data_IF_583721278780
#
_entry.id   IF_583721278780
#
_cell.length_a   1.000
_cell.length_b   1.000
_cell.length_c   1.000
_cell.angle_alpha   90.00
_cell.angle_beta   90.00
_cell.angle_gamma   90.00
#
_symmetry.space_group_name_H-M   'P 1'
#
loop_
_entity.id
_entity.type
_entity.pdbx_description
1 polymer ?
#
# COMPACT_ATOMS: atom_id res chain seq x y z
N UNK A 1 -9.24 3.03 36.11
CA UNK A 1 -8.50 3.12 34.58
C UNK A 1 -9.61 2.67 33.75
N UNK A 2 -9.24 3.30 32.63
CA UNK A 2 -10.13 3.18 31.84
C UNK A 2 -9.38 2.02 31.35
N UNK A 3 -10.27 0.92 30.26
CA UNK A 3 -8.65 -0.07 29.30
C UNK A 3 -7.79 0.63 28.06
N UNK A 4 -6.80 0.20 28.07
CA UNK A 4 -6.12 0.90 26.54
C UNK A 4 -7.07 0.53 25.41
N UNK A 5 -7.15 1.49 24.77
CA UNK A 5 -7.97 1.49 23.44
C UNK A 5 -7.71 -0.15 22.87
N UNK A 6 -7.95 -0.77 22.26
CA UNK A 6 -7.49 -2.31 21.42
C UNK A 6 -7.47 -1.98 20.53
N UNK A 7 -6.28 -2.35 20.05
CA UNK A 7 -5.39 -2.29 18.66
C UNK A 7 -6.52 -3.06 17.71
N UNK A 8 -6.28 -2.73 16.65
CA UNK A 8 -6.93 -3.32 15.76
C UNK A 8 -6.11 -4.27 14.78
N UNK A 9 -6.89 -5.45 14.81
CA UNK A 9 -6.17 -7.28 14.10
C UNK A 9 -6.43 -6.96 13.04
N UNK A 10 -5.64 -6.96 11.71
CA UNK A 10 -6.32 -7.61 10.47
C UNK A 10 -5.43 -8.73 9.86
N UNK A 11 -6.70 -9.76 9.55
CA UNK A 11 -6.61 -10.86 9.31
C UNK A 11 -6.55 -11.16 7.71
N UNK A 12 -5.36 -11.42 7.00
CA UNK A 12 -5.43 -11.36 5.75
C UNK A 12 -4.67 -12.18 4.88
N UNK A 13 -6.00 -12.97 4.26
CA UNK A 13 -6.46 -13.89 3.16
C UNK A 13 -6.16 -13.92 2.23
N UNK A 14 -5.04 -14.48 1.92
CA UNK A 14 -4.24 -14.33 0.44
C UNK A 14 -4.87 -14.93 -0.78
N UNK A 15 -4.79 -14.77 -1.65
CA UNK A 15 -4.68 -15.23 -3.00
C UNK A 15 -4.39 -16.48 -3.51
N UNK A 16 -5.16 -17.53 -4.63
CA UNK A 16 -4.52 -18.33 -5.10
C UNK A 16 -2.88 -18.55 -5.48
N UNK A 17 -2.38 -19.35 -5.48
CA UNK A 17 -0.87 -19.53 -5.53
C UNK A 17 -0.23 -18.91 -5.44
N UNK A 18 -0.35 -17.87 -4.08
CA UNK A 18 0.02 -16.90 -3.58
C UNK A 18 0.48 -17.60 -1.77
N UNK A 19 1.19 -16.77 -0.98
CA UNK A 19 1.54 -16.96 0.37
C UNK A 19 2.19 -15.80 1.18
N UNK A 20 2.02 -15.93 2.34
CA UNK A 20 2.45 -15.10 2.92
C UNK A 20 3.55 -13.85 2.53
N UNK A 21 4.21 -14.43 2.60
CA UNK A 21 5.87 -13.68 1.81
C UNK A 21 5.66 -12.52 0.86
N UNK A 22 4.46 -13.03 0.26
CA UNK A 22 4.19 -11.90 -1.56
C UNK A 22 3.11 -10.99 -0.72
N UNK A 23 2.93 -10.91 0.47
CA UNK A 23 1.95 -9.82 1.19
C UNK A 23 2.86 -9.47 1.80
N UNK A 24 4.28 -9.33 2.18
CA UNK A 24 5.06 -9.05 3.10
C UNK A 24 4.92 -7.27 3.21
N UNK A 25 5.35 -6.78 2.00
CA UNK A 25 4.98 -5.31 1.71
C UNK A 25 3.91 -4.97 2.45
N UNK A 26 2.50 -5.41 1.95
CA UNK A 26 1.12 -4.92 2.39
C UNK A 26 0.98 -5.18 3.56
N UNK A 27 1.16 -6.31 4.70
CA UNK A 27 1.14 -6.48 5.93
C UNK A 27 1.84 -5.84 7.05
N UNK A 28 2.96 -4.86 6.32
CA UNK A 28 3.87 -3.82 6.86
C UNK A 28 3.33 -2.88 6.94
N UNK A 29 3.26 -2.59 5.43
CA UNK A 29 2.25 -1.13 5.65
C UNK A 29 1.23 -0.81 6.58
N UNK A 30 -0.09 -2.06 6.86
CA UNK A 30 -0.94 -1.94 8.00
C UNK A 30 -0.41 -1.80 9.29
N UNK A 31 0.92 -2.46 9.58
CA UNK A 31 1.26 -3.24 10.64
C UNK A 31 1.83 -1.26 11.06
N UNK A 32 2.60 -0.79 10.52
CA UNK A 32 3.31 0.82 10.20
C UNK A 32 2.09 1.56 10.94
N UNK A 33 0.79 0.97 10.81
CA UNK A 33 -0.15 2.40 11.05
C UNK A 33 -0.79 1.91 12.68
N UNK A 34 -0.17 1.28 13.14
CA UNK A 34 -0.23 0.58 14.35
C UNK A 34 -1.26 -0.41 14.30
N UNK A 35 -1.59 -1.25 13.47
CA UNK A 35 -2.46 -2.27 13.90
C UNK A 35 -1.68 -3.27 13.98
N UNK A 36 -2.59 -4.59 14.35
CA UNK A 36 -1.60 -6.09 14.40
C UNK A 36 -2.24 -6.52 12.95
N UNK A 37 -1.07 -7.31 12.20
CA UNK A 37 -1.80 -7.86 11.07
C UNK A 37 -1.25 -9.36 11.56
N UNK A 38 -2.16 -10.45 10.84
CA UNK A 38 -2.00 -12.05 10.46
C UNK A 38 -2.39 -12.49 9.43
N UNK A 39 -1.63 -12.49 8.98
CA UNK A 39 -1.21 -13.48 7.29
C UNK A 39 -0.99 -15.25 7.43
N UNK A 40 -2.00 -15.77 7.56
CA UNK A 40 -1.70 -17.34 7.23
C UNK A 40 -1.31 -17.93 6.25
N UNK A 41 -0.57 -19.31 6.13
CA UNK A 41 -0.18 -19.53 4.91
C UNK A 41 -1.67 -20.48 4.80
N UNK A 42 -2.21 -20.43 3.96
CA UNK A 42 -3.44 -21.61 3.53
C UNK A 42 -3.07 -22.59 3.17
N UNK A 43 -3.62 -24.13 3.80
CA UNK A 43 -3.08 -24.95 3.38
C UNK A 43 -2.89 -25.86 2.03
N UNK A 44 -4.28 -25.23 1.09
CA UNK A 44 -4.01 -25.25 -0.66
C UNK A 44 -2.80 -24.72 -1.09
N UNK A 45 -2.09 -23.94 -0.61
CA UNK A 45 -0.62 -23.32 -1.14
C UNK A 45 0.11 -22.97 -0.33
N UNK A 46 0.28 -24.56 0.14
CA UNK A 46 1.19 -25.05 1.13
C UNK A 46 2.79 -24.77 0.17
N UNK A 47 3.00 -25.72 -1.11
CA UNK A 47 3.55 -25.57 -2.21
C UNK A 47 4.16 -27.62 -2.08
N UNK A 48 3.27 -28.16 -1.15
CA UNK A 48 3.34 -29.75 -1.17
C UNK A 48 2.86 -29.92 -2.85
N UNK A 49 4.07 -31.44 -2.93
CA UNK A 49 3.08 -32.07 -4.50
C UNK A 49 3.64 -33.28 -4.22
N UNK A 50 2.77 -33.79 -5.05
CA UNK A 50 1.10 -33.48 -4.65
C UNK A 50 0.23 -33.18 -3.36
N UNK A 51 -0.32 -31.84 -3.94
CA UNK A 51 -1.47 -31.66 -2.31
C UNK A 51 -2.86 -32.47 -2.63
N UNK A 52 -3.16 -32.53 -1.56
CA UNK A 52 -4.47 -33.42 -1.56
C UNK A 52 -5.45 -31.93 -0.84
N UNK A 53 -5.43 -30.88 -0.50
CA UNK A 53 -5.54 -29.69 0.53
C UNK A 53 -6.76 -29.72 -0.48
N UNK A 54 -8.05 -29.00 0.14
CA UNK A 54 -9.34 -28.53 -0.44
C UNK A 54 -9.69 -27.32 0.46
N UNK A 55 -10.69 -26.37 -0.22
CA UNK A 55 -11.06 -25.33 0.50
C UNK A 55 -11.78 -25.42 1.76
N UNK A 56 -11.90 -26.69 2.00
CA UNK A 56 -12.04 -26.73 3.27
C UNK A 56 -10.90 -26.90 4.68
N UNK A 57 -10.43 -27.17 4.01
CA UNK A 57 -8.73 -27.38 4.88
C UNK A 57 -8.27 -25.68 5.02
N UNK A 58 -8.31 -25.24 4.02
CA UNK A 58 -8.45 -23.14 3.60
C UNK A 58 -9.50 -23.04 5.12
N UNK A 59 -10.53 -23.03 5.05
CA UNK A 59 -11.75 -22.56 5.36
C UNK A 59 -11.64 -23.09 7.23
N UNK A 60 -11.60 -24.47 7.56
CA UNK A 60 -11.19 -24.39 8.60
C UNK A 60 -9.87 -23.90 9.41
N UNK A 61 -8.56 -23.23 8.68
CA UNK A 61 -7.43 -22.71 9.12
C UNK A 61 -7.92 -21.40 9.53
N UNK A 62 -8.46 -20.92 8.68
CA UNK A 62 -9.38 -19.55 8.77
C UNK A 62 -10.13 -19.03 9.89
N UNK A 63 -11.29 -19.70 9.66
CA UNK A 63 -12.24 -19.85 10.95
C UNK A 63 -11.18 -20.01 11.80
N UNK A 64 -10.66 -20.87 12.70
CA UNK A 64 -9.63 -20.80 13.72
C UNK A 64 -8.93 -19.93 13.78
N UNK A 65 -8.05 -19.48 13.40
CA UNK A 65 -7.37 -18.06 13.54
C UNK A 65 -8.34 -17.06 13.97
N UNK A 66 -9.34 -16.61 12.89
CA UNK A 66 -10.73 -15.74 13.27
C UNK A 66 -10.94 -15.91 14.69
N UNK A 67 -11.95 -17.31 15.45
CA UNK A 67 -12.13 -17.41 16.08
C UNK A 67 -11.24 -17.09 16.90
N UNK A 68 -9.52 -17.66 17.53
CA UNK A 68 -8.66 -17.31 18.40
C UNK A 68 -8.63 -15.97 18.74
N UNK A 69 -8.49 -14.95 17.56
CA UNK A 69 -8.52 -13.50 17.78
C UNK A 69 -9.77 -12.69 18.30
N UNK A 70 -10.71 -13.34 17.88
CA UNK A 70 -11.94 -12.59 18.69
C UNK A 70 -12.31 -13.24 19.89
N UNK A 71 -11.63 -14.37 20.51
CA UNK A 71 -11.43 -14.69 21.44
C UNK A 71 -10.93 -14.20 22.77
N UNK A 72 -9.46 -13.72 22.26
CA UNK A 72 -9.11 -12.95 22.90
C UNK A 72 -8.86 -11.16 22.59
N UNK A 73 -10.19 -11.12 22.08
CA UNK A 73 -11.44 -10.29 22.67
C UNK A 73 -10.49 -8.59 21.51
N UNK A 74 -10.18 -9.38 20.03
CA UNK A 74 -9.46 -7.99 19.78
C UNK A 74 -10.60 -8.07 18.43
N UNK A 75 -10.41 -6.49 18.10
CA UNK A 75 -11.28 -6.14 17.33
C UNK A 75 -10.87 -7.04 15.41
N UNK A 76 -11.30 -7.49 14.77
CA UNK A 76 -11.19 -8.30 13.91
C UNK A 76 -11.82 -7.95 12.40
N UNK A 77 -10.79 -7.79 11.53
CA UNK A 77 -11.33 -7.11 9.94
C UNK A 77 -10.05 -8.09 9.22
N UNK A 78 -11.23 -8.11 8.47
CA UNK A 78 -10.47 -9.55 7.33
C UNK A 78 -10.57 -8.57 6.04
N UNK A 79 -9.29 -9.01 5.50
CA UNK A 79 -8.65 -8.26 4.01
C UNK A 79 -8.69 -9.79 3.24
N UNK A 80 -9.25 -9.87 2.16
CA UNK A 80 -9.81 -11.04 1.51
C UNK A 80 -9.38 -10.62 -0.01
N UNK A 81 -8.28 -11.32 -0.49
CA UNK A 81 -7.81 -11.07 -2.09
C UNK A 81 -7.54 -12.01 -2.64
N UNK A 82 -8.37 -12.01 -3.82
CA UNK A 82 -8.56 -12.71 -4.86
C UNK A 82 -9.98 -14.11 -4.62
N UNK A 83 -9.14 -15.30 -3.99
CA UNK A 83 -9.10 -16.81 -4.37
C UNK A 83 -9.72 -16.65 -1.90
N UNK A 84 -9.42 -15.68 -1.44
CA UNK A 84 -9.33 -15.29 -0.12
C UNK A 84 -10.80 -15.18 0.07
N UNK A 85 -11.70 -14.36 -0.69
CA UNK A 85 -13.04 -14.29 -0.95
C UNK A 85 -13.47 -15.35 -0.77
N UNK A 86 -13.61 -16.61 -1.68
CA UNK A 86 -13.95 -17.92 -1.39
C UNK A 86 -13.82 -18.15 -0.37
N UNK A 87 -12.50 -18.67 0.90
CA UNK A 87 -12.50 -18.65 1.71
C UNK A 87 -13.18 -18.00 3.08
N UNK A 88 -13.34 -16.59 3.21
CA UNK A 88 -12.91 -16.31 4.06
C UNK A 88 -14.43 -15.75 3.96
N UNK A 89 -15.40 -15.68 2.95
CA UNK A 89 -16.89 -15.76 2.99
C UNK A 89 -17.82 -16.93 3.68
N UNK A 90 -16.87 -18.45 3.21
CA UNK A 90 -17.55 -19.18 4.02
C UNK A 90 -16.75 -19.70 5.40
N UNK A 91 -15.62 -19.14 5.89
CA UNK A 91 -14.88 -18.96 7.06
C UNK A 91 -15.31 -18.37 8.39
N UNK A 92 -15.94 -17.15 8.04
CA UNK A 92 -16.05 -15.88 8.81
C UNK A 92 -17.26 -15.80 9.37
N UNK A 93 -18.61 -16.23 8.82
CA UNK A 93 -19.91 -16.51 9.14
C UNK A 93 -20.20 -16.39 10.78
N UNK A 94 -20.39 -15.82 11.67
CA UNK A 94 -21.18 -15.60 12.96
C UNK A 94 -19.83 -15.67 13.95
N UNK A 95 -19.11 -15.11 13.55
CA UNK A 95 -17.84 -15.31 14.60
C UNK A 95 -17.35 -13.47 15.21
N UNK A 96 -18.31 -12.68 14.64
CA UNK A 96 -18.32 -10.91 15.56
C UNK A 96 -17.07 -10.62 14.93
N UNK A 97 -16.68 -10.58 13.43
CA UNK A 97 -15.56 -9.49 12.86
C UNK A 97 -16.53 -8.58 12.52
N UNK A 98 -15.73 -7.39 12.69
CA UNK A 98 -15.61 -5.73 12.55
C UNK A 98 -16.39 -5.38 11.14
N UNK A 99 -16.14 -5.94 10.00
CA UNK A 99 -16.12 -5.99 8.60
C UNK A 99 -15.36 -6.98 7.73
N UNK A 100 -15.25 -6.79 6.75
CA UNK A 100 -15.05 -7.95 5.74
C UNK A 100 -14.69 -7.03 4.31
N UNK A 101 -13.24 -7.21 4.08
CA UNK A 101 -12.99 -6.13 2.79
C UNK A 101 -12.44 -7.23 2.25
N UNK A 102 -13.29 -7.35 0.93
CA UNK A 102 -12.82 -7.94 -0.26
C UNK A 102 -11.94 -6.31 -1.10
N UNK A 103 -10.95 -7.43 -1.65
CA UNK A 103 -9.78 -6.94 -2.45
C UNK A 103 -9.78 -7.63 -3.69
N UNK A 104 -10.69 -7.00 -4.89
CA UNK A 104 -10.49 -7.95 -6.06
C UNK A 104 -10.30 -9.48 -6.11
N UNK A 105 -11.61 -9.52 -5.09
CA UNK A 105 -12.10 -10.89 -4.60
C UNK A 105 -12.95 -11.40 -5.28
N UNK A 106 -13.05 -12.73 -5.28
CA UNK A 106 -14.44 -13.63 -5.53
C UNK A 106 -15.57 -13.20 -4.13
N UNK A 107 -16.40 -12.81 -4.53
CA UNK A 107 -18.17 -13.01 -3.54
C UNK A 107 -18.92 -13.71 -3.78
N UNK A 108 -18.97 -14.97 -3.84
CA UNK A 108 -19.34 -16.23 -3.81
C UNK A 108 -20.95 -16.40 -2.79
N UNK A 109 -22.26 -16.75 -3.87
CA UNK A 109 -23.10 -17.03 -2.87
C UNK A 109 -23.36 -18.46 -2.60
N UNK A 110 -23.93 -18.88 -1.43
CA UNK A 110 -23.89 -20.87 -1.11
C UNK A 110 -23.86 -21.64 -2.37
N UNK A 111 -23.33 -22.55 -1.89
CA UNK A 111 -23.65 -23.31 -2.45
C UNK A 111 -22.25 -23.50 -4.23
N UNK A 112 -21.68 -21.97 -4.06
CA UNK A 112 -20.91 -21.93 -5.35
C UNK A 112 -19.06 -22.27 -5.02
N UNK A 113 -18.82 -23.13 -5.94
CA UNK A 113 -17.33 -23.20 -6.04
C UNK A 113 -16.73 -22.00 -7.27
N UNK A 114 -15.38 -22.26 -6.85
CA UNK A 114 -14.59 -21.37 -7.80
C UNK A 114 -15.24 -20.87 -9.33
N UNK A 115 -14.87 -22.22 -9.92
CA UNK A 115 -15.27 -22.56 -11.29
C UNK A 115 -16.38 -21.97 -12.17
N UNK A 116 -17.91 -21.84 -10.85
CA UNK A 116 -19.01 -21.53 -10.97
C UNK A 116 -19.08 -19.66 -11.34
N UNK A 117 -18.01 -19.37 -10.40
CA UNK A 117 -17.65 -18.01 -10.63
C UNK A 117 -17.59 -17.43 -11.57
N UNK A 118 -16.27 -18.37 -12.31
CA UNK A 118 -15.81 -18.18 -13.66
C UNK A 118 -16.85 -18.50 -14.96
N UNK A 119 -18.19 -18.68 -14.67
CA UNK A 119 -18.04 -18.99 -15.91
C UNK A 119 -19.18 -20.44 -16.17
N UNK A 120 -18.57 -21.45 -14.82
CA UNK A 120 -18.72 -22.68 -15.24
C UNK A 120 -17.05 -23.58 -16.24
N UNK A 121 -16.65 -22.90 -16.18
CA UNK A 121 -15.13 -23.18 -17.20
C UNK A 121 -14.04 -22.23 -16.05
N UNK A 122 -12.97 -23.16 -16.29
CA UNK A 122 -11.57 -22.53 -15.52
C UNK A 122 -11.11 -21.71 -16.32
N UNK A 123 -10.65 -20.72 -15.85
CA UNK A 123 -9.67 -19.49 -16.89
C UNK A 123 -8.84 -19.78 -17.40
N UNK A 124 -8.58 -19.45 -18.59
CA UNK A 124 -7.91 -19.84 -20.35
C UNK A 124 -5.89 -19.51 -19.47
N UNK A 125 -5.74 -18.97 -19.02
CA UNK A 125 -4.37 -18.83 -17.86
C UNK A 125 -4.21 -19.97 -16.56
N UNK A 126 -5.31 -20.96 -16.74
CA UNK A 126 -4.55 -22.04 -15.45
C UNK A 126 -4.54 -22.86 -16.37
N UNK A 127 -3.52 -23.84 -16.00
CA UNK A 127 -2.77 -25.36 -16.73
C UNK A 127 -2.81 -26.20 -15.74
N UNK A 128 -3.97 -27.05 -15.45
CA UNK A 128 -3.64 -28.50 -14.74
C UNK A 128 -2.35 -29.50 -15.50
N UNK A 129 -1.92 -30.18 -14.48
CA UNK A 129 -0.96 -31.27 -14.74
C UNK A 129 -1.90 -32.45 -14.36
N UNK A 130 -1.47 -33.65 -14.61
CA UNK A 130 -1.85 -34.99 -14.54
C UNK A 130 -1.93 -35.10 -13.32
N UNK A 131 -1.27 -34.54 -11.57
CA UNK A 131 -1.39 -35.07 -10.78
C UNK A 131 -2.81 -34.17 -9.95
N UNK A 132 -2.87 -33.60 -10.91
CA UNK A 132 -4.13 -32.45 -10.44
C UNK A 132 -3.68 -31.12 -9.91
N UNK A 133 -2.34 -30.39 -9.95
CA UNK A 133 -2.17 -29.48 -9.34
C UNK A 133 -2.36 -28.43 -10.82
N UNK A 134 -2.70 -27.31 -10.53
CA UNK A 134 -2.98 -26.06 -10.83
C UNK A 134 -1.71 -24.93 -10.89
N UNK A 135 -1.47 -24.79 -12.20
CA UNK A 135 -0.05 -23.50 -12.26
C UNK A 135 -0.52 -22.63 -13.23
N UNK A 136 -0.05 -21.21 -13.41
CA UNK A 136 -0.55 -20.42 -13.99
C UNK A 136 0.82 -19.86 -14.93
N UNK A 137 1.21 -20.48 -16.33
CA UNK A 137 2.26 -20.30 -16.81
C UNK A 137 3.27 -18.93 -16.81
N UNK A 138 1.63 -18.16 -17.38
CA UNK A 138 1.93 -16.62 -18.09
C UNK A 138 1.66 -15.99 -16.85
N UNK A 139 1.94 -16.15 -15.27
CA UNK A 139 1.74 -15.30 -14.15
C UNK A 139 2.10 -13.98 -14.47
N UNK A 140 3.35 -13.43 -14.99
CA UNK A 140 3.52 -12.39 -14.43
C UNK A 140 2.89 -11.14 -15.66
N UNK A 141 2.25 -11.59 -16.26
CA UNK A 141 1.04 -11.18 -17.62
C UNK A 141 0.21 -10.85 -17.08
N UNK A 142 -0.26 -11.87 -16.17
CA UNK A 142 -2.23 -11.87 -15.52
C UNK A 142 -1.93 -10.90 -14.11
N UNK A 143 -0.76 -11.85 -13.16
CA UNK A 143 -1.34 -10.77 -12.06
C UNK A 143 -0.09 -9.71 -11.74
N UNK A 144 0.36 -10.06 -12.26
CA UNK A 144 1.88 -8.51 -12.30
C UNK A 144 2.20 -7.86 -13.22
N UNK A 145 1.25 -7.36 -14.20
CA UNK A 145 1.09 -6.92 -15.07
C UNK A 145 1.94 -5.59 -15.13
N UNK A 146 1.21 -4.68 -14.27
CA UNK A 146 1.65 -3.40 -13.88
C UNK A 146 3.03 -3.29 -13.07
N UNK A 147 3.71 -4.21 -12.82
CA UNK A 147 4.84 -4.13 -12.27
C UNK A 147 6.08 -4.00 -13.82
N UNK A 148 7.42 -3.55 -13.64
CA UNK A 148 8.46 -3.86 -14.60
C UNK A 148 8.62 -5.39 -14.54
N UNK A 149 9.50 -5.70 -15.68
CA UNK A 149 9.25 -7.16 -16.40
C UNK A 149 9.94 -8.16 -15.98
N UNK A 150 11.18 -7.18 -15.16
CA UNK A 150 12.24 -8.31 -13.71
C UNK A 150 11.58 -8.82 -12.52
N UNK A 151 10.74 -7.38 -12.28
CA UNK A 151 9.92 -7.59 -10.72
C UNK A 151 8.86 -8.64 -10.85
N UNK A 152 8.20 -8.20 -11.98
CA UNK A 152 7.07 -9.42 -12.77
C UNK A 152 7.08 -10.52 -12.56
N UNK A 153 8.67 -11.13 -13.07
CA UNK A 153 9.22 -12.18 -12.90
C UNK A 153 9.49 -13.00 -11.74
N UNK A 154 10.28 -11.89 -11.10
CA UNK A 154 10.34 -12.92 -9.69
C UNK A 154 9.55 -13.22 -9.31
N UNK A 155 8.38 -12.35 -8.88
CA UNK A 155 7.29 -12.78 -7.78
C UNK A 155 6.21 -13.86 -8.72
N UNK A 156 6.45 -13.68 -10.02
CA UNK A 156 5.38 -14.95 -10.88
C UNK A 156 6.41 -16.26 -10.54
N UNK A 157 7.56 -15.96 -10.49
CA UNK A 157 8.28 -17.16 -10.17
C UNK A 157 8.43 -18.11 -8.91
N UNK A 158 7.85 -17.31 -8.22
CA UNK A 158 7.57 -17.96 -6.27
C UNK A 158 6.40 -18.08 -6.33
N UNK A 159 5.41 -17.92 -6.86
CA UNK A 159 4.05 -18.80 -6.83
C UNK A 159 4.15 -20.26 -6.92
N UNK A 160 3.69 -21.10 -6.39
CA UNK A 160 3.28 -22.16 -5.36
C UNK A 160 1.98 -22.58 -6.25
N UNK A 161 2.28 -24.33 -6.62
CA UNK A 161 0.92 -24.79 -7.44
C UNK A 161 -0.37 -25.07 -6.45
N UNK A 162 -1.48 -25.12 -6.77
CA UNK A 162 -2.84 -25.55 -5.75
C UNK A 162 -3.45 -26.65 -6.55
N UNK A 163 -3.79 -27.97 -5.36
CA UNK A 163 -4.96 -28.56 -5.71
C UNK A 163 -6.20 -28.00 -6.39
N UNK A 164 -6.57 -28.61 -7.36
CA UNK A 164 -8.02 -29.06 -8.27
C UNK A 164 -9.53 -28.84 -7.37
N UNK A 165 -9.14 -29.59 -6.34
CA UNK A 165 -10.03 -30.03 -5.32
C UNK A 165 -10.34 -28.20 -4.70
N UNK A 166 -9.54 -27.52 -4.65
CA UNK A 166 -9.64 -26.10 -3.88
C UNK A 166 -10.48 -25.20 -4.22
N UNK A 167 -10.25 -25.55 -5.83
CA UNK A 167 -11.26 -24.93 -7.28
C UNK A 167 -12.84 -25.70 -7.05
N UNK A 168 -13.10 -26.61 -6.88
CA UNK A 168 -14.40 -27.35 -7.42
C UNK A 168 -14.99 -27.79 -6.28
N UNK A 169 -14.58 -27.33 -5.31
CA UNK A 169 -15.45 -27.19 -3.98
C UNK A 169 -16.45 -26.46 -3.66
N UNK A 170 -17.46 -26.62 -3.15
CA UNK A 170 -18.30 -25.49 -3.02
C UNK A 170 -18.46 -24.89 -1.52
N UNK A 171 -18.70 -24.10 -1.60
CA UNK A 171 -18.30 -22.70 -0.38
C UNK A 171 -19.86 -23.18 0.55
N UNK A 172 -20.21 -23.30 1.54
CA UNK A 172 -21.48 -23.42 2.23
C UNK A 172 -22.33 -22.50 2.41
N UNK A 173 -21.28 -21.25 3.29
CA UNK A 173 -22.01 -19.69 3.85
C UNK A 173 -21.60 -18.31 3.58
N UNK A 174 -22.42 -17.52 3.82
CA UNK A 174 -22.45 -16.14 3.25
C UNK A 174 -21.98 -15.16 4.06
N UNK A 175 -20.43 -14.82 5.19
CA UNK A 175 -20.47 -13.84 5.82
C UNK A 175 -20.55 -12.64 5.38
N UNK A 176 -20.76 -12.25 4.35
CA UNK A 176 -21.45 -10.73 4.25
C UNK A 176 -22.65 -10.36 4.59
N UNK A 177 -23.43 -11.20 4.66
CA UNK A 177 -25.17 -11.18 4.71
C UNK A 177 -25.33 -10.76 6.45
N UNK A 178 -24.10 -11.05 6.73
CA UNK A 178 -24.18 -10.71 8.49
C UNK A 178 -23.27 -9.97 8.99
N UNK A 179 -21.97 -9.51 8.08
CA UNK A 179 -20.63 -8.65 8.50
C UNK A 179 -20.77 -7.75 7.62
N UNK A 180 -20.48 -6.49 7.90
CA UNK A 180 -20.28 -5.05 7.01
C UNK A 180 -19.14 -5.48 5.92
N UNK A 181 -19.86 -5.59 4.75
CA UNK A 181 -18.92 -5.36 3.51
C UNK A 181 -18.08 -4.59 2.82
N UNK A 182 -17.29 -4.22 2.32
CA UNK A 182 -16.48 -3.30 1.64
C UNK A 182 -15.76 -4.41 0.12
N UNK A 183 -16.27 -4.21 -1.08
CA UNK A 183 -15.52 -3.94 -1.86
C UNK A 183 -14.60 -2.99 -2.24
N UNK A 184 -13.48 -3.30 -2.52
CA UNK A 184 -12.58 -2.65 -3.34
C UNK A 184 -11.81 -3.28 -4.95
N UNK A 185 -12.54 -2.21 -5.99
CA UNK A 185 -12.56 -2.76 -7.21
C UNK A 185 -11.45 -2.77 -8.15
N UNK A 186 -11.03 -3.13 -8.72
CA UNK A 186 -9.34 -2.72 -9.26
C UNK A 186 -9.85 -2.87 -11.12
N UNK A 187 -9.46 -1.77 -11.69
CA UNK A 187 -10.34 -1.76 -12.98
C UNK A 187 -9.57 -2.27 -13.57
N UNK A 188 -7.98 -2.29 -13.67
CA UNK A 188 -7.00 -2.57 -14.53
C UNK A 188 -6.08 -4.11 -14.24
N UNK A 189 -7.28 -5.10 -13.33
CA UNK A 189 -6.92 -6.66 -12.83
C UNK A 189 -7.36 -7.36 -14.44
N UNK A 190 -6.48 -7.94 -14.30
CA UNK A 190 -6.22 -9.25 -15.80
C UNK A 190 -6.90 -10.47 -15.06
N UNK A 191 -6.65 -10.74 -13.59
CA UNK A 191 -7.04 -12.04 -13.82
C UNK A 191 -8.32 -12.01 -13.39
N UNK A 192 -9.07 -11.15 -12.60
CA UNK A 192 -10.33 -11.04 -12.60
C UNK A 192 -11.14 -9.60 -12.84
N UNK A 193 -11.25 -9.83 -14.65
CA UNK A 193 -11.72 -8.19 -14.74
C UNK A 193 -12.95 -7.34 -14.17
N UNK A 194 -12.92 -6.20 -14.55
CA UNK A 194 -13.89 -5.47 -13.75
C UNK A 194 -15.03 -5.15 -14.22
N UNK A 195 -15.74 -5.88 -15.16
CA UNK A 195 -16.78 -6.47 -15.51
C UNK A 195 -17.14 -7.57 -14.33
N UNK A 196 -16.40 -8.57 -14.04
CA UNK A 196 -16.79 -9.79 -13.28
C UNK A 196 -16.67 -9.13 -11.90
N UNK A 197 -15.97 -8.42 -11.55
CA UNK A 197 -15.78 -7.72 -10.40
C UNK A 197 -17.26 -6.99 -10.29
N UNK A 198 -17.76 -6.31 -10.92
CA UNK A 198 -18.83 -5.48 -10.66
C UNK A 198 -19.91 -6.50 -10.99
N UNK A 199 -20.50 -7.83 -11.61
CA UNK A 199 -20.84 -8.22 -11.72
C UNK A 199 -21.30 -9.04 -10.42
N UNK A 200 -20.60 -9.31 -9.86
CA UNK A 200 -19.95 -9.75 -8.42
C UNK A 200 -20.86 -8.76 -7.41
N UNK A 201 -20.49 -8.15 -7.21
CA UNK A 201 -21.19 -6.74 -7.09
C UNK A 201 -22.16 -6.46 -6.44
N UNK A 202 -23.09 -6.72 -8.00
CA UNK A 202 -24.46 -6.30 -8.55
C UNK A 202 -25.35 -7.41 -7.94
N UNK A 203 -24.34 -8.79 -8.34
CA UNK A 203 -25.35 -9.92 -7.66
C UNK A 203 -25.44 -9.84 -6.40
N UNK A 204 -24.78 -9.25 -5.10
CA UNK A 204 -25.07 -9.69 -3.75
C UNK A 204 -26.01 -7.94 -3.64
N UNK A 205 -26.18 -7.30 -4.09
CA UNK A 205 -26.80 -5.87 -3.68
C UNK A 205 -28.16 -6.33 -4.48
N UNK A 206 -28.33 -6.70 -5.72
CA UNK A 206 -29.29 -7.73 -6.04
C UNK A 206 -29.80 -8.49 -4.93
N UNK A 207 -29.15 -9.13 -4.01
CA UNK A 207 -29.67 -9.79 -3.07
C UNK A 207 -30.27 -10.06 -1.79
N UNK A 208 -30.27 -8.24 -2.12
CA UNK A 208 -30.57 -7.42 -1.03
C UNK A 208 -29.62 -7.04 0.39
N UNK A 209 -28.14 -7.40 -0.05
CA UNK A 209 -27.37 -7.02 0.85
C UNK A 209 -26.31 -5.59 0.38
N UNK A 210 -26.34 -4.91 1.46
CA UNK A 210 -25.48 -4.04 1.42
C UNK A 210 -23.92 -4.28 1.01
N UNK A 211 -23.11 -3.75 -0.20
CA UNK A 211 -21.46 -3.93 0.39
C UNK A 211 -21.38 -2.28 -0.31
N UNK A 212 -20.67 -1.80 0.73
CA UNK A 212 -19.53 -0.59 -0.09
C UNK A 212 -19.05 -0.60 -0.99
N UNK A 213 -18.89 0.46 -2.16
CA UNK A 213 -18.08 -0.48 -3.53
C UNK A 213 -17.05 1.11 -3.39
N UNK A 214 -15.52 0.38 -3.47
CA UNK A 214 -14.61 1.84 -3.50
C UNK A 214 -13.92 1.09 -4.56
N UNK A 215 -13.44 2.57 -5.33
CA UNK A 215 -12.69 2.19 -6.58
C UNK A 215 -11.11 3.23 -6.08
N UNK A 216 -9.96 2.50 -6.46
CA UNK A 216 -8.92 3.62 -6.64
C UNK A 216 -9.18 4.52 -7.55
N UNK A 217 -8.85 6.01 -7.46
CA UNK A 217 -9.52 7.21 -7.97
C UNK A 217 -9.01 7.07 -9.17
N UNK A 218 -8.97 7.63 -10.53
CA UNK A 218 -8.50 7.62 -11.81
C UNK A 218 -7.23 7.75 -11.58
N UNK A 219 -6.41 8.55 -10.96
CA UNK A 219 -5.42 8.92 -11.04
C UNK A 219 -4.51 7.43 -10.62
N UNK A 220 -4.92 6.54 -10.00
CA UNK A 220 -4.64 5.39 -9.51
C UNK A 220 -4.61 4.06 -10.65
N UNK A 221 -4.16 4.49 -11.82
CA UNK A 221 -4.01 3.29 -12.96
C UNK A 221 -2.65 2.51 -12.80
N UNK A 222 -1.38 2.35 -11.93
CA UNK A 222 -0.58 2.28 -12.54
C UNK A 222 0.18 0.70 -11.41
N UNK A 223 -0.24 0.88 -10.14
CA UNK A 223 0.18 0.02 -8.86
C UNK A 223 -0.93 -1.01 -8.50
N UNK A 224 -1.68 -1.95 -8.96
CA UNK A 224 -2.55 -2.79 -8.36
C UNK A 224 -1.97 -3.95 -8.34
N UNK A 225 -0.85 -4.74 -8.27
CA UNK A 225 -0.10 -5.84 -8.01
C UNK A 225 -0.17 -6.26 -6.44
N UNK A 226 -0.29 -7.97 -6.26
CA UNK A 226 -1.07 -7.83 -4.49
C UNK A 226 0.73 -7.88 -4.27
N UNK A 227 2.04 -7.38 -4.57
CA UNK A 227 3.51 -7.10 -3.89
C UNK A 227 3.34 -5.49 -4.10
N UNK A 228 2.91 -5.19 -5.00
CA UNK A 228 2.95 -3.08 -4.60
C UNK A 228 1.50 -2.87 -4.09
N UNK A 229 0.76 -3.52 -2.76
CA UNK A 229 -0.34 -2.24 -2.38
C UNK A 229 -0.41 -1.21 -1.78
N UNK A 230 0.87 -0.85 -2.47
CA UNK A 230 1.38 1.07 -2.07
C UNK A 230 0.06 2.41 -1.64
N UNK A 231 0.28 2.58 -0.30
CA UNK A 231 -0.62 3.80 -0.07
C UNK A 231 -2.02 3.53 -0.50
N UNK A 232 -2.66 3.87 -1.72
CA UNK A 232 -4.39 4.18 -2.13
C UNK A 232 -5.17 2.79 -1.33
N UNK A 233 -4.60 1.48 -0.85
CA UNK A 233 -5.68 0.46 -0.48
C UNK A 233 -5.52 0.96 0.98
N UNK A 234 -4.36 1.49 1.42
CA UNK A 234 -4.35 1.65 3.34
C UNK A 234 -5.00 2.93 3.57
N UNK A 235 -5.39 4.24 2.62
CA UNK A 235 -6.12 5.72 3.03
C UNK A 235 -6.97 4.80 3.10
N UNK A 236 -7.58 4.17 1.74
CA UNK A 236 -9.25 3.56 2.36
C UNK A 236 -9.53 2.37 3.27
N UNK A 237 -8.06 2.29 3.59
CA UNK A 237 -8.61 1.32 4.70
C UNK A 237 -8.85 2.16 6.02
N UNK A 238 -7.53 3.14 6.08
CA UNK A 238 -7.46 4.28 7.48
C UNK A 238 -8.90 4.48 7.45
N UNK A 239 -9.61 5.40 6.69
CA UNK A 239 -10.96 5.91 6.64
C UNK A 239 -11.96 5.19 7.12
N UNK A 240 -11.99 4.11 6.44
CA UNK A 240 -13.02 2.95 7.23
C UNK A 240 -12.95 2.61 8.85
N UNK A 241 -11.62 2.44 8.93
CA UNK A 241 -11.47 2.30 10.59
C UNK A 241 -11.61 3.11 11.07
N UNK A 242 -11.58 4.35 11.00
CA UNK A 242 -11.53 5.91 11.72
C UNK A 242 -13.23 5.89 11.52
N UNK A 243 -13.65 5.69 11.03
CA UNK A 243 -15.30 6.30 11.16
C UNK A 243 -15.90 5.31 12.02
N UNK A 244 -15.65 4.20 12.44
CA UNK A 244 -16.13 3.42 13.41
C UNK A 244 -16.12 3.85 14.92
N UNK A 245 -15.58 5.05 15.30
CA UNK A 245 -15.50 5.71 16.65
C UNK A 245 -16.67 5.52 16.76
N UNK A 246 -17.40 5.12 17.94
CA UNK A 246 -19.34 5.79 18.18
C UNK A 246 -18.88 7.12 18.66
N UNK A 247 -19.89 7.98 18.01
CA UNK A 247 -20.28 9.06 18.41
C UNK A 247 -21.30 8.88 19.31
N UNK A 248 -21.03 8.96 20.96
CA UNK A 248 -22.29 8.78 21.65
C UNK A 248 -22.96 9.61 21.32
N UNK A 249 -24.55 9.58 21.66
CA UNK A 249 -25.88 10.26 21.84
C UNK A 249 -26.00 10.99 20.87
N UNK A 250 -27.62 10.15 20.77
CA UNK A 250 -29.20 11.20 20.64
C UNK A 250 -30.02 11.54 19.98
N UNK A 251 -30.99 11.38 19.73
CA UNK A 251 -31.26 11.42 18.30
C UNK A 251 -32.23 12.66 18.23
N UNK A 252 -31.98 13.65 17.16
CA UNK A 252 -32.26 15.10 16.84
C UNK A 252 -33.19 14.58 15.37
N UNK A 253 -33.71 15.35 15.10
CA UNK A 253 -34.77 14.96 14.15
C UNK A 253 -33.99 15.70 13.09
N UNK A 254 -34.89 14.76 11.48
CA UNK A 254 -34.58 15.45 10.09
C UNK A 254 -34.96 16.99 10.22
N UNK A 255 -33.47 16.86 8.99
CA UNK A 255 -33.78 18.24 7.75
C UNK A 255 -33.06 18.05 6.83
N UNK A 256 -33.43 18.23 5.72
CA UNK A 256 -32.43 17.94 4.75
C UNK A 256 -31.63 19.26 3.97
N UNK A 257 -30.57 19.17 3.55
CA UNK A 257 -29.41 18.83 2.52
C UNK A 257 -28.32 18.85 2.92
N UNK A 258 -27.66 18.02 2.16
CA UNK A 258 -26.23 17.56 2.37
C UNK A 258 -25.28 18.06 1.09
N UNK A 259 -24.84 19.60 2.58
CA UNK A 259 -23.78 19.82 1.34
C UNK A 259 -22.42 19.70 2.36
N UNK A 260 -21.69 19.04 1.86
CA UNK A 260 -20.18 18.39 2.59
C UNK A 260 -19.46 19.67 2.97
N UNK A 261 -18.97 19.82 4.31
CA UNK A 261 -18.72 21.37 4.70
C UNK A 261 -16.88 21.47 4.43
N UNK A 262 -16.01 22.31 4.21
CA UNK A 262 -14.48 22.06 4.06
C UNK A 262 -13.72 21.70 5.19
N UNK A 263 -14.01 20.92 6.70
CA UNK A 263 -13.22 20.75 7.52
C UNK A 263 -12.34 19.56 7.88
N UNK A 264 -12.10 19.08 7.10
CA UNK A 264 -10.95 17.60 7.40
C UNK A 264 -9.49 17.88 6.25
N UNK A 265 -8.73 19.22 6.84
CA UNK A 265 -7.68 19.02 5.89
C UNK A 265 -6.89 18.34 6.89
N UNK A 266 -5.82 16.91 6.43
CA UNK A 266 -4.91 16.62 7.15
C UNK A 266 -3.38 16.87 6.23
N UNK A 267 -2.48 16.76 6.56
CA UNK A 267 -1.38 17.32 5.51
C UNK A 267 -0.97 15.95 5.08
N UNK A 268 -0.50 16.13 3.59
CA UNK A 268 0.08 15.19 2.77
C UNK A 268 -1.13 14.50 2.03
N UNK A 269 -2.78 14.77 2.57
CA UNK A 269 -3.54 13.69 1.95
C UNK A 269 -4.63 14.59 1.16
N UNK A 270 -4.91 16.06 2.16
CA UNK A 270 -5.75 16.70 0.67
C UNK A 270 -5.22 17.88 0.69
N UNK A 271 -3.76 18.31 0.49
CA UNK A 271 -3.61 19.27 0.39
C UNK A 271 -2.04 19.57 -1.05
N UNK A 272 -2.09 18.33 -1.97
CA UNK A 272 -1.64 18.12 -3.00
C UNK A 272 -0.37 17.84 -3.10
N UNK A 273 0.19 17.65 -1.96
CA UNK A 273 2.03 17.10 -1.64
C UNK A 273 1.80 15.74 -2.20
N UNK A 274 0.78 14.85 -2.17
CA UNK A 274 0.90 13.49 -3.02
C UNK A 274 1.09 13.30 -4.23
N UNK A 275 0.65 14.53 -4.77
CA UNK A 275 0.51 14.40 -6.69
C UNK A 275 1.48 15.13 -6.97
N UNK A 276 2.33 16.14 -6.14
CA UNK A 276 3.52 16.27 -6.87
C UNK A 276 4.54 15.47 -6.30
N UNK A 277 4.59 15.44 -5.42
CA UNK A 277 5.62 13.66 -5.40
C UNK A 277 5.87 12.62 -6.02
N UNK A 278 4.35 11.73 -6.56
CA UNK A 278 3.84 11.42 -7.51
C UNK A 278 4.53 11.95 -8.59
N UNK A 279 4.10 13.04 -9.09
CA UNK A 279 4.62 13.46 -10.60
C UNK A 279 6.24 13.44 -10.51
N UNK A 280 6.90 13.58 -9.78
CA UNK A 280 8.27 13.97 -9.34
C UNK A 280 8.96 12.47 -9.61
N UNK A 281 8.11 11.39 -8.50
CA UNK A 281 8.56 10.07 -8.83
C UNK A 281 9.00 9.33 -10.53
N UNK A 282 7.54 9.85 -10.87
CA UNK A 282 7.50 9.45 -12.66
C UNK A 282 8.25 9.88 -13.47
N UNK A 283 8.92 11.57 -13.57
CA UNK A 283 9.74 12.17 -13.79
C UNK A 283 11.24 10.73 -13.69
N UNK A 284 11.06 11.05 -12.70
CA UNK A 284 12.70 10.00 -11.77
C UNK A 284 12.47 9.00 -12.73
N UNK A 285 11.50 7.91 -12.62
CA UNK A 285 11.62 6.83 -13.56
C UNK A 285 11.70 7.17 -14.32
N UNK A 286 11.38 7.95 -15.81
CA UNK A 286 12.02 8.32 -16.95
C UNK A 286 12.62 8.77 -17.39
N UNK A 287 13.53 9.43 -16.35
CA UNK A 287 14.90 9.95 -16.89
C UNK A 287 15.82 8.87 -16.60
N UNK A 288 15.73 7.69 -16.09
CA UNK A 288 16.29 6.50 -15.93
C UNK A 288 16.33 5.78 -17.77
N UNK A 289 15.13 5.80 -18.02
CA UNK A 289 15.06 4.75 -19.25
C UNK A 289 14.89 5.58 -20.46
N UNK A 290 15.09 6.73 -20.57
CA UNK A 290 14.89 7.62 -21.75
C UNK A 290 16.15 8.95 -21.47
N UNK A 291 16.75 9.80 -22.95
CA UNK A 291 17.45 10.67 -22.14
C UNK A 291 16.40 12.12 -21.47
N UNK A 292 17.62 12.18 -20.67
CA UNK A 292 16.63 13.32 -19.31
C UNK A 292 16.39 15.00 -20.04
N UNK A 293 17.54 15.06 -21.14
CA UNK A 293 17.25 16.30 -22.03
C UNK A 293 16.52 16.40 -22.99
N UNK A 294 15.30 15.72 -23.23
CA UNK A 294 13.96 16.10 -23.84
C UNK A 294 13.45 17.09 -23.54
N UNK A 295 12.43 17.79 -24.44
CA UNK A 295 11.62 19.00 -24.21
C UNK A 295 10.60 18.88 -23.44
N UNK A 296 9.94 17.17 -23.11
CA UNK A 296 9.07 17.02 -22.78
C UNK A 296 9.61 16.63 -21.32
N UNK A 297 10.48 15.89 -20.51
CA UNK A 297 10.99 15.85 -19.13
C UNK A 297 10.94 17.53 -18.60
N UNK A 298 11.74 18.85 -19.66
CA UNK A 298 11.76 19.99 -19.16
C UNK A 298 10.77 20.49 -18.80
N UNK A 299 9.39 20.72 -19.76
CA UNK A 299 8.56 20.90 -19.67
C UNK A 299 7.90 20.08 -18.29
N UNK A 300 7.87 19.17 -18.00
CA UNK A 300 7.21 18.06 -17.15
C UNK A 300 7.79 19.21 -15.71
N UNK A 301 8.86 19.17 -15.37
CA UNK A 301 10.03 19.51 -14.29
C UNK A 301 9.17 21.20 -13.98
N UNK A 302 9.56 22.02 -15.41
CA UNK A 302 8.55 23.43 -15.12
C UNK A 302 7.34 23.23 -14.42
N UNK A 303 6.99 22.50 -14.91
CA UNK A 303 5.21 22.81 -14.13
C UNK A 303 5.08 21.82 -12.65
N UNK A 304 5.79 20.88 -12.55
CA UNK A 304 5.85 20.78 -11.24
C UNK A 304 6.67 21.79 -10.31
N UNK A 305 7.54 22.27 -10.88
CA UNK A 305 8.15 23.64 -9.86
C UNK A 305 7.33 24.53 -10.06
N UNK A 306 6.12 25.18 -10.62
CA UNK A 306 5.17 26.22 -10.77
C UNK A 306 4.26 25.55 -9.40
N UNK A 307 3.83 24.22 -9.64
CA UNK A 307 2.86 24.11 -8.40
C UNK A 307 3.49 23.74 -7.20
N UNK A 308 4.47 23.60 -7.15
CA UNK A 308 5.06 23.21 -5.62
C UNK A 308 5.56 24.74 -4.79
N UNK A 309 5.75 26.07 -5.89
CA UNK A 309 6.06 27.05 -5.45
C UNK A 309 4.29 27.67 -4.74
N UNK A 310 3.72 27.29 -5.43
CA UNK A 310 2.55 27.77 -5.23
C UNK A 310 1.46 26.98 -3.74
N UNK A 311 2.28 25.59 -3.55
CA UNK A 311 2.16 24.68 -2.76
C UNK A 311 2.23 25.59 -1.23
N UNK A 312 1.23 25.79 -0.48
CA UNK A 312 1.34 26.56 0.84
C UNK A 312 0.17 25.85 2.22
N UNK A 313 0.55 25.71 2.89
CA UNK A 313 -0.50 24.83 4.20
C UNK A 313 -2.06 25.96 3.53
N UNK A 314 -2.97 25.39 3.61
CA UNK A 314 -4.37 25.93 4.01
C UNK A 314 -4.59 27.15 5.30
N UNK A 315 -5.69 27.82 4.76
CA UNK A 315 -5.91 29.05 6.34
C UNK A 315 -6.59 28.02 6.76
N UNK A 316 -6.67 26.92 7.23
CA UNK A 316 -7.55 25.77 7.98
C UNK A 316 -6.12 25.16 9.11
N UNK A 317 -5.09 25.78 8.76
CA UNK A 317 -3.61 24.96 9.28
C UNK A 317 -3.25 26.04 9.83
N UNK A 318 -3.10 26.50 10.84
CA UNK A 318 -2.44 27.98 11.75
C UNK A 318 -1.52 27.43 12.63
N UNK A 319 -0.11 27.32 12.07
CA UNK A 319 0.86 26.96 12.61
C UNK A 319 2.23 27.57 12.11
N UNK A 320 3.34 28.21 12.92
CA UNK A 320 4.56 28.50 12.22
C UNK A 320 5.28 27.07 11.93
N UNK A 321 4.72 26.45 12.67
CA UNK A 321 5.26 24.90 12.43
C UNK A 321 5.29 24.22 11.23
N UNK A 322 3.61 24.14 10.59
CA UNK A 322 2.94 23.87 9.45
C UNK A 322 4.09 24.57 8.30
N UNK A 323 3.91 25.84 8.69
CA UNK A 323 5.03 26.52 7.24
C UNK A 323 6.07 25.85 7.16
N UNK A 324 6.92 25.51 8.61
CA UNK A 324 7.99 24.73 8.25
C UNK A 324 8.01 23.62 7.70
N UNK A 325 7.27 23.06 7.90
CA UNK A 325 6.82 21.33 7.36
C UNK A 325 6.86 21.69 6.24
N UNK A 326 6.00 22.52 5.28
CA UNK A 326 5.59 22.83 4.12
C UNK A 326 6.89 23.61 3.67
N UNK A 327 7.95 24.49 3.80
CA UNK A 327 9.09 24.69 3.11
C UNK A 327 10.29 23.33 3.37
N UNK A 328 10.43 22.72 3.93
CA UNK A 328 10.98 21.41 4.42
C UNK A 328 10.75 20.50 2.93
N UNK A 329 9.58 20.45 3.07
CA UNK A 329 8.99 19.67 1.55
C UNK A 329 9.10 20.52 -0.07
N UNK A 330 9.28 21.55 0.23
CA UNK A 330 9.45 22.69 -0.62
C UNK A 330 10.94 22.46 -1.23
N UNK A 331 11.78 22.66 0.01
CA UNK A 331 13.26 22.02 0.05
C UNK A 331 13.69 21.18 -0.88
N UNK A 332 13.34 19.94 -0.15
CA UNK A 332 13.56 18.24 -0.62
C UNK A 332 13.06 18.52 -2.04
N UNK A 333 11.72 18.66 -2.47
CA UNK A 333 11.28 18.66 -3.66
C UNK A 333 11.88 19.18 -4.32
N UNK A 334 12.54 19.91 -4.71
CA UNK A 334 12.76 21.01 -5.75
C UNK A 334 14.25 20.31 -5.74
N UNK A 335 15.17 19.67 -4.94
CA UNK A 335 16.55 19.33 -4.69
C UNK A 335 16.13 17.50 -5.83
N UNK A 336 15.72 17.01 -5.24
CA UNK A 336 14.80 16.27 -5.93
C UNK A 336 14.61 16.24 -7.59
N UNK A 337 14.27 17.32 -7.77
CA UNK A 337 13.98 17.40 -8.89
C UNK A 337 15.04 18.29 -9.91
N UNK A 338 15.72 19.28 -9.22
CA UNK A 338 16.90 19.65 -10.37
C UNK A 338 17.86 18.44 -9.98
N UNK A 339 18.01 17.38 -8.97
CA UNK A 339 18.56 16.27 -9.57
C UNK A 339 18.60 15.15 -10.68
N UNK A 340 16.85 14.91 -10.36
CA UNK A 340 16.69 14.81 -11.55
C UNK A 340 17.26 15.22 -13.35
N UNK A 341 17.04 16.45 -13.43
CA UNK A 341 17.79 17.04 -14.82
C UNK A 341 19.17 16.91 -14.43
N UNK A 342 19.70 17.16 -13.66
CA UNK A 342 21.47 17.67 -13.28
C UNK A 342 21.80 16.78 -12.54
N UNK A 343 22.13 15.55 -12.97
CA UNK A 343 22.29 14.09 -12.26
C UNK A 343 23.47 14.25 -11.56
N UNK A 344 24.28 15.17 -12.21
CA UNK A 344 25.66 14.89 -12.01
C UNK A 344 26.24 16.08 -10.90
N UNK A 345 24.96 16.93 -10.59
CA UNK A 345 25.12 18.72 -10.04
C UNK A 345 24.83 18.65 -8.59
N UNK A 346 25.11 17.36 -7.84
CA UNK A 346 25.19 17.12 -6.37
C UNK A 346 25.72 18.23 -5.43
N UNK A 347 26.91 18.52 -5.95
CA UNK A 347 27.48 19.40 -5.45
C UNK A 347 27.38 21.31 -6.43
N UNK A 348 26.38 21.46 -6.82
CA UNK A 348 25.20 22.68 -7.08
C UNK A 348 25.58 23.75 -6.04
N UNK A 349 25.46 24.58 -6.22
CA UNK A 349 25.53 25.61 -5.16
C UNK A 349 24.12 26.05 -4.97
N UNK A 350 23.02 25.95 -5.92
CA UNK A 350 21.42 25.90 -5.87
C UNK A 350 20.95 24.67 -5.20
N UNK A 351 21.82 23.23 -5.43
CA UNK A 351 21.09 22.11 -4.38
C UNK A 351 21.46 22.10 -3.18
N UNK A 352 22.70 23.02 -2.67
CA UNK A 352 23.57 22.61 -1.20
C UNK A 352 22.84 23.85 -0.28
N UNK A 353 22.22 24.93 -1.46
CA UNK A 353 21.73 26.05 -0.56
C UNK A 353 20.25 25.97 -0.60
N UNK A 354 19.47 24.91 -0.81
CA UNK A 354 18.01 23.99 -0.85
C UNK A 354 18.58 23.06 0.43
N UNK A 355 19.27 22.40 0.35
CA UNK A 355 19.88 21.55 1.96
C UNK A 355 19.62 22.10 2.52
N UNK A 356 20.30 23.63 2.86
CA UNK A 356 20.69 24.32 3.70
C UNK A 356 19.74 24.95 4.56
N UNK A 357 19.04 25.11 3.38
CA UNK A 357 17.13 25.64 3.80
C UNK A 357 16.13 24.97 4.52
N UNK A 358 17.02 23.88 4.02
CA UNK A 358 15.38 22.13 4.17
C UNK A 358 16.06 21.93 5.47
N UNK A 359 17.29 22.08 6.31
CA UNK A 359 18.34 21.45 7.27
C UNK A 359 17.59 22.90 8.69
N UNK A 360 18.02 24.19 8.35
CA UNK A 360 17.02 24.64 9.16
C UNK A 360 16.07 24.92 9.12
N UNK A 361 14.64 24.96 7.82
CA UNK A 361 13.04 25.05 8.60
C UNK A 361 12.80 23.49 9.07
N UNK A 362 13.62 21.73 9.07
CA UNK A 362 13.46 21.17 9.42
C UNK A 362 13.92 21.18 11.34
N UNK A 363 15.09 22.02 11.65
CA UNK A 363 15.37 22.41 12.47
C UNK A 363 14.31 23.44 13.66
N UNK A 364 13.61 23.44 12.70
CA UNK A 364 12.23 24.78 13.77
C UNK A 364 11.19 24.04 13.36
N UNK A 365 11.11 22.96 13.54
CA UNK A 365 9.29 21.92 13.56
C UNK A 365 10.31 21.54 14.92
N UNK A 366 9.45 21.89 15.99
CA UNK A 366 9.90 21.45 17.17
C UNK A 366 8.56 20.72 17.65
N UNK A 367 7.61 20.45 17.40
CA UNK A 367 6.61 19.69 17.76
C UNK A 367 6.65 18.36 17.32
N UNK A 368 6.99 17.10 18.19
CA UNK A 368 7.29 15.81 18.55
C UNK A 368 6.16 14.97 17.42
N UNK A 369 5.23 15.19 17.43
CA UNK A 369 3.76 14.57 16.72
C UNK A 369 3.77 14.89 15.01
N UNK A 370 4.94 15.97 14.92
CA UNK A 370 5.03 16.45 13.51
C UNK A 370 6.33 15.80 12.95
N UNK A 371 7.01 15.33 13.85
CA UNK A 371 8.55 14.71 13.38
C UNK A 371 8.35 13.60 12.14
N UNK A 372 7.39 12.63 12.67
CA UNK A 372 7.25 11.23 11.35
C UNK A 372 7.00 11.75 10.11
N UNK A 373 6.90 13.35 9.76
CA UNK A 373 6.28 13.82 8.24
C UNK A 373 7.58 14.46 8.02
N UNK A 374 8.73 14.52 8.62
CA UNK A 374 9.95 14.99 8.28
C UNK A 374 10.83 14.09 7.38
N UNK A 375 10.19 12.41 7.57
CA UNK A 375 10.74 11.26 6.94
C UNK A 375 11.13 12.04 5.20
N UNK A 376 10.65 12.30 5.07
CA UNK A 376 10.80 12.22 3.37
C UNK A 376 11.49 13.62 2.86
N UNK A 377 11.32 15.06 3.40
CA UNK A 377 12.58 15.83 3.85
C UNK A 377 14.12 15.20 3.79
N UNK A 378 14.15 14.56 5.15
CA UNK A 378 14.87 14.23 5.63
C UNK A 378 15.78 13.14 5.07
N UNK A 379 14.94 12.26 3.73
CA UNK A 379 15.72 11.22 3.29
C UNK A 379 16.49 11.81 2.41
N UNK A 380 15.64 12.35 1.73
CA UNK A 380 15.67 13.51 0.18
C UNK A 380 17.02 14.50 0.00
N UNK A 381 16.77 15.34 1.37
CA UNK A 381 18.30 16.18 1.69
C UNK A 381 19.43 15.67 2.00
N UNK A 382 18.88 14.37 2.83
CA UNK A 382 20.53 13.47 3.04
C UNK A 382 21.42 13.07 2.32
N UNK A 383 20.70 12.21 1.27
CA UNK A 383 20.70 12.09 -0.34
C UNK A 383 21.34 13.13 -0.91
N UNK A 384 21.51 13.94 -0.90
CA UNK A 384 22.09 15.58 -1.36
C UNK A 384 23.13 16.15 -0.52
N UNK A 385 23.19 15.78 0.76
CA UNK A 385 23.79 16.30 1.98
C UNK A 385 25.66 16.32 1.44
N UNK A 386 26.24 16.94 1.28
CA UNK A 386 27.91 16.61 1.14
C UNK A 386 28.42 17.54 2.46
N UNK A 387 28.13 18.33 3.44
CA UNK A 387 28.43 19.05 4.52
C UNK A 387 28.20 17.92 5.39
N UNK A 388 29.33 18.25 6.46
CA UNK A 388 29.32 17.01 7.47
C UNK A 388 28.26 18.04 8.31
N UNK A 389 28.28 19.27 8.57
CA UNK A 389 27.38 19.85 9.89
C UNK A 389 25.58 19.33 9.12
N UNK A 390 25.58 19.16 7.98
CA UNK A 390 24.47 18.99 7.37
C UNK A 390 23.94 17.92 7.31
N UNK A 391 24.90 16.65 7.67
CA UNK A 391 24.99 15.05 7.78
C UNK A 391 24.68 14.44 9.11
N UNK A 392 25.34 14.79 10.26
CA UNK A 392 25.28 15.43 11.38
C UNK A 392 23.65 15.38 12.44
N UNK A 393 23.44 16.75 11.30
CA UNK A 393 21.90 17.37 11.56
C UNK A 393 20.62 16.00 10.93
N UNK A 394 21.10 15.41 9.77
CA UNK A 394 20.21 14.33 8.95
C UNK A 394 20.29 13.13 10.54
N UNK A 395 21.50 13.03 10.71
CA UNK A 395 21.77 11.84 11.62
C UNK A 395 21.02 11.76 12.57
N UNK A 396 20.92 12.78 13.84
CA UNK A 396 20.65 13.19 14.94
C UNK A 396 18.79 13.54 14.77
N UNK A 397 18.27 14.13 13.94
CA UNK A 397 16.81 13.85 13.63
C UNK A 397 16.24 12.42 12.98
N UNK A 398 17.28 11.60 12.05
CA UNK A 398 16.87 10.57 12.17
C UNK A 398 16.83 9.57 13.80
N UNK A 399 17.75 9.58 14.66
CA UNK A 399 17.65 9.39 15.86
C UNK A 399 16.60 9.99 16.41
N UNK A 400 15.99 11.22 16.59
CA UNK A 400 14.95 11.35 17.38
C UNK A 400 13.61 11.09 17.30
N UNK A 401 13.34 10.44 15.77
CA UNK A 401 12.57 10.06 14.78
C UNK A 401 11.96 8.31 15.39
N UNK A 402 13.23 8.17 15.43
CA UNK A 402 13.65 6.54 16.02
C UNK A 402 13.39 6.28 17.12
N UNK A 403 13.78 7.17 17.95
CA UNK A 403 13.34 7.29 19.36
C UNK A 403 11.92 7.55 20.02
N UNK A 404 10.85 8.03 19.38
CA UNK A 404 10.00 8.57 19.65
C UNK A 404 8.54 8.10 18.54
N UNK A 405 9.43 7.78 17.92
CA UNK A 405 8.18 6.62 17.02
C UNK A 405 8.44 5.29 16.79
N UNK A 406 7.66 4.17 16.88
CA UNK A 406 8.14 2.65 16.22
C UNK A 406 8.39 2.73 15.14
N UNK A 407 8.48 3.20 14.00
CA UNK A 407 8.92 3.24 12.57
C UNK A 407 10.29 2.42 12.61
N UNK A 408 9.58 1.15 12.33
CA UNK A 408 10.90 0.33 11.45
C UNK A 408 11.49 0.82 9.96
N UNK A 409 10.92 1.46 9.09
CA UNK A 409 11.84 2.23 8.39
C UNK A 409 12.28 3.13 8.63
N UNK A 410 12.78 3.76 9.63
CA UNK A 410 13.78 4.99 9.72
C UNK A 410 14.74 4.38 9.25
N UNK A 411 15.15 3.19 9.82
CA UNK A 411 16.46 2.28 9.87
C UNK A 411 17.15 2.15 8.04
N UNK A 412 15.70 1.89 7.21
CA UNK A 412 15.88 1.79 5.92
C UNK A 412 16.37 3.03 5.17
N UNK A 413 15.40 3.97 5.68
CA UNK A 413 15.67 5.47 4.94
C UNK A 413 17.15 6.09 5.63
N UNK A 414 17.51 6.10 6.63
CA UNK A 414 19.13 6.16 6.87
C UNK A 414 20.16 5.28 6.93
N UNK A 415 19.92 4.04 6.65
CA UNK A 415 20.77 3.44 5.88
C UNK A 415 21.10 3.30 4.09
N UNK A 416 19.94 3.81 3.78
CA UNK A 416 20.11 4.60 2.18
C UNK A 416 21.14 5.77 1.94
N UNK A 417 20.52 6.72 3.00
CA UNK A 417 21.27 8.22 3.35
C UNK A 417 22.86 7.94 3.58
N UNK A 418 23.02 6.75 4.76
CA UNK A 418 24.72 6.68 5.19
C UNK A 418 25.43 5.90 3.83
N UNK A 419 24.60 5.11 2.80
CA UNK A 419 25.30 4.60 1.78
C UNK A 419 25.65 5.40 0.88
N UNK A 420 24.31 6.20 0.95
CA UNK A 420 25.17 7.80 0.16
C UNK A 420 25.91 8.37 0.62
N UNK A 421 26.31 8.74 1.63
CA UNK A 421 27.91 9.66 2.25
C UNK A 421 28.66 8.44 1.83
N UNK A 422 28.97 7.52 1.71
CA UNK A 422 29.77 6.22 1.92
C UNK A 422 30.47 6.58 0.33
N UNK A 423 29.35 6.20 -0.37
CA UNK A 423 29.55 6.16 -2.10
C UNK A 423 30.36 7.76 -2.49
N UNK A 424 29.63 8.62 -1.78
CA UNK A 424 30.05 10.09 -1.83
C UNK A 424 31.37 9.89 -1.94
N UNK A 425 31.55 9.93 -0.87
CA UNK A 425 33.42 10.20 -0.06
C UNK A 425 34.23 8.42 -0.78
N UNK A 426 33.59 7.85 -1.36
CA UNK A 426 34.60 6.81 -2.20
C UNK A 426 34.63 7.78 -3.81
N UNK A 427 33.70 8.73 -4.12
CA UNK A 427 33.95 9.30 -5.43
C UNK A 427 33.08 8.88 -6.41
N UNK A 428 31.76 8.09 -5.76
CA UNK A 428 31.22 6.97 -6.80
C UNK A 428 29.95 8.72 -7.21
N UNK A 429 30.39 8.62 -8.63
CA UNK A 429 29.24 9.65 -9.45
C UNK A 429 27.65 9.26 -9.05
N UNK A 430 27.06 10.36 -8.65
CA UNK A 430 25.33 9.99 -8.91
C UNK A 430 25.35 9.10 -7.34
N UNK A 431 25.73 9.54 -6.22
CA UNK A 431 25.74 9.35 -5.37
C UNK A 431 24.35 9.05 -4.53
N UNK A 432 24.07 10.42 -4.99
CA UNK A 432 22.71 10.24 -4.17
C UNK A 432 21.25 9.36 -5.08
N UNK A 433 21.69 8.83 -5.96
CA UNK A 433 20.50 7.92 -6.71
C UNK A 433 20.95 6.94 -6.23
N UNK A 434 19.29 6.64 -5.29
CA UNK A 434 19.60 5.40 -4.25
C UNK A 434 19.15 4.12 -4.93
N UNK A 435 18.48 4.04 -5.92
CA UNK A 435 17.88 2.92 -6.78
C UNK A 435 18.72 2.26 -7.33
N UNK A 436 20.16 2.91 -7.85
CA UNK A 436 21.01 2.15 -8.83
C UNK A 436 22.18 0.64 -7.14
N UNK A 437 21.32 1.04 -6.33
CA UNK A 437 21.92 0.05 -5.35
C UNK A 437 21.18 -0.67 -4.89
N UNK A 438 20.04 -0.96 -5.16
CA UNK A 438 19.38 -2.23 -5.36
C UNK A 438 19.69 -3.35 -5.89
N UNK A 439 20.03 -2.72 -7.96
CA UNK A 439 20.33 -3.40 -8.74
C UNK A 439 22.02 -4.26 -8.18
N UNK A 440 22.66 -3.39 -7.23
CA UNK A 440 23.77 -4.28 -7.24
C UNK A 440 24.39 -5.01 -6.03
N UNK A 441 23.03 -5.23 -5.37
CA UNK A 441 22.99 -6.27 -4.54
C UNK A 441 22.88 -7.60 -4.51
N UNK A 442 23.17 -7.53 -6.04
CA UNK A 442 22.89 -9.25 -6.44
C UNK A 442 24.12 -9.96 -7.00
N UNK A 443 25.17 -9.39 -6.60
CA UNK A 443 26.50 -9.58 -6.59
C UNK A 443 27.56 -9.53 -5.61
N UNK A 444 27.00 -10.46 -4.65
CA UNK A 444 27.85 -10.74 -3.55
C UNK A 444 27.34 -12.53 -2.89
#
# INVERSE_FOLDING_TARGET
>A
MSPAPRRSTFLVIHGAWHHPELYGTFCKAIENRGAEVICPRLPSCSGELPSTKTIEDDVALIRATAESLVQEGKKVFAVMHSYGGMVGTDALEGLGLQRLIYLAAFVPPSGKNLVDMLGGSMAPFIVGDEQGMLRVPEAASVFYQDLPDDEAAFWAGRLVPMPKSAFLNRITREAYRGIPATYILCKDDRAIPASTQEMMISNVQSAGVSMDVKAPSAQIKRRTSAVTMDYAILELFTSLVISTTPIDNQPTTHDESCDLSDSDIIFGLNDGLLDIIKRISSLHFRSRTKKVNNSTTITEAVGIWQDLTTWQPPEALPGEEYQQLYDSYTSALFTWLYLILHPDSMCDGKVQSMVEQGVVTMSAVTVLELSPFLLIPLFILGLASVQDEHKDFISGAFDQIEEHTAFEEVEVYRTMVERSWENQDQGIPRSWEWIQWQDAGSAG
#
